data_IF_675721214563
#
_entry.id   IF_675721214563
#
_cell.length_a   1.000
_cell.length_b   1.000
_cell.length_c   1.000
_cell.angle_alpha   90.00
_cell.angle_beta   90.00
_cell.angle_gamma   90.00
#
_symmetry.space_group_name_H-M   'P 1'
#
loop_
_entity.id
_entity.type
_entity.pdbx_description
1 polymer ?
#
# COMPACT_ATOMS: atom_id res chain seq x y z
N UNK A 1 -1.58 7.75 -26.04
CA UNK A 1 -2.49 8.03 -24.27
C UNK A 1 -1.18 7.78 -23.24
N UNK A 2 -0.79 8.89 -23.09
CA UNK A 2 -0.51 8.75 -21.29
C UNK A 2 -0.94 7.73 -20.27
N UNK A 3 -0.23 6.87 -19.67
CA UNK A 3 -0.63 6.39 -18.56
C UNK A 3 -1.98 7.58 -17.77
N UNK A 4 -3.24 7.02 -18.10
CA UNK A 4 -4.19 8.10 -17.18
C UNK A 4 -3.63 8.02 -16.13
N UNK A 5 -4.24 8.96 -14.84
CA UNK A 5 -4.23 9.03 -13.62
C UNK A 5 -5.50 8.04 -13.21
N UNK A 6 -5.69 6.87 -12.81
CA UNK A 6 -6.01 5.83 -12.74
C UNK A 6 -6.68 6.36 -11.29
N UNK A 7 -8.32 6.14 -10.63
CA UNK A 7 -8.08 5.92 -9.29
C UNK A 7 -6.66 4.51 -8.64
N UNK A 8 -6.41 5.14 -7.11
CA UNK A 8 -5.83 4.01 -6.95
C UNK A 8 -5.73 4.36 -5.41
N UNK A 9 -5.25 3.36 -4.98
CA UNK A 9 -5.29 3.49 -3.64
C UNK A 9 -3.53 3.02 -3.04
N UNK A 10 -3.19 4.34 -1.96
CA UNK A 10 -1.59 4.47 -1.32
C UNK A 10 -1.42 4.07 -0.22
N UNK A 11 -0.56 2.93 -0.47
CA UNK A 11 0.08 2.56 1.31
C UNK A 11 0.96 4.04 1.78
N UNK A 12 0.55 4.12 2.68
CA UNK A 12 1.59 4.99 3.60
C UNK A 12 2.98 4.12 5.17
N UNK A 13 3.98 4.23 4.67
CA UNK A 13 4.91 3.84 5.06
C UNK A 13 5.38 4.38 6.20
N UNK A 14 5.16 4.23 7.62
CA UNK A 14 5.89 4.75 8.86
C UNK A 14 7.44 5.25 8.56
N UNK A 15 7.49 6.64 8.97
CA UNK A 15 8.63 7.45 8.99
C UNK A 15 8.80 8.21 10.22
N UNK A 16 9.46 7.79 11.20
CA UNK A 16 9.82 8.64 12.43
C UNK A 16 10.25 9.82 12.08
N UNK A 17 11.20 10.21 11.06
CA UNK A 17 11.93 10.93 10.45
C UNK A 17 12.06 11.24 8.78
N UNK A 18 10.56 11.95 8.79
CA UNK A 18 10.65 12.28 6.91
C UNK A 18 11.26 12.47 6.26
N UNK A 19 12.49 13.25 7.15
CA UNK A 19 13.15 13.82 5.78
C UNK A 19 14.33 13.23 6.00
N UNK A 20 14.83 12.27 6.82
CA UNK A 20 16.07 11.23 6.45
C UNK A 20 15.08 10.08 5.88
N UNK A 21 14.03 9.73 5.98
CA UNK A 21 13.41 8.44 5.18
C UNK A 21 13.74 8.83 4.07
N UNK A 22 12.84 9.91 3.48
CA UNK A 22 12.82 10.49 1.98
C UNK A 22 14.18 10.48 1.20
N UNK A 23 15.49 11.43 2.07
CA UNK A 23 16.42 11.23 1.79
C UNK A 23 17.41 9.89 1.37
N UNK A 24 16.94 8.80 1.92
CA UNK A 24 17.64 7.70 1.93
C UNK A 24 16.64 6.74 0.17
N UNK A 25 15.30 6.68 0.33
CA UNK A 25 14.13 6.98 -0.50
C UNK A 25 15.25 7.01 -2.05
N UNK A 26 15.36 8.35 -1.81
CA UNK A 26 16.26 9.24 -2.99
C UNK A 26 17.45 8.49 -3.38
N UNK A 27 18.60 8.31 -2.31
CA UNK A 27 19.91 7.69 -2.62
C UNK A 27 19.72 6.08 -3.32
N UNK A 28 18.83 5.82 -2.98
CA UNK A 28 18.06 4.46 -3.61
C UNK A 28 17.01 4.16 -4.86
N UNK A 29 17.23 5.59 -5.49
CA UNK A 29 16.82 5.61 -6.50
C UNK A 29 15.22 6.22 -6.80
N UNK A 30 14.47 6.21 -5.72
CA UNK A 30 13.15 6.51 -5.72
C UNK A 30 13.02 7.97 -6.12
N UNK A 31 12.01 8.73 -6.69
CA UNK A 31 11.52 10.05 -7.01
C UNK A 31 10.38 10.40 -6.16
N UNK A 32 10.28 11.63 -5.95
CA UNK A 32 8.91 12.06 -4.94
C UNK A 32 8.22 13.39 -5.63
N UNK A 33 7.13 12.91 -5.88
CA UNK A 33 6.16 13.85 -6.06
C UNK A 33 5.87 15.19 -5.46
N UNK A 34 5.84 14.52 -4.41
CA UNK A 34 5.13 15.46 -2.95
C UNK A 34 6.07 15.13 -2.21
N UNK A 35 6.69 16.43 -1.32
CA UNK A 35 7.78 16.30 -0.70
C UNK A 35 7.43 16.96 0.77
N UNK A 36 7.29 16.49 1.94
CA UNK A 36 7.61 16.87 3.17
C UNK A 36 6.22 17.98 3.79
N UNK A 37 4.71 17.63 2.68
CA UNK A 37 3.90 18.22 3.31
C UNK A 37 3.16 18.33 4.50
N UNK A 38 2.25 19.41 5.11
CA UNK A 38 1.82 19.23 5.98
C UNK A 38 0.59 18.37 5.59
N UNK A 39 -0.14 17.73 6.89
CA UNK A 39 -0.97 16.79 6.65
C UNK A 39 -2.47 17.40 7.44
N UNK A 40 -2.75 18.40 8.25
CA UNK A 40 -2.96 19.29 9.14
C UNK A 40 -2.27 18.97 10.12
N UNK A 41 -3.20 19.16 11.57
CA UNK A 41 -2.29 18.75 12.75
C UNK A 41 -1.67 16.92 13.04
N UNK A 42 -2.33 16.26 12.62
CA UNK A 42 -1.68 14.74 12.33
C UNK A 42 -0.23 14.51 11.97
N UNK A 43 -0.07 14.95 11.18
CA UNK A 43 1.32 14.57 10.56
C UNK A 43 1.96 15.28 9.47
N UNK A 44 3.13 15.05 8.40
CA UNK A 44 3.66 14.99 7.46
C UNK A 44 3.69 13.85 6.38
N UNK A 45 3.60 14.34 5.03
CA UNK A 45 3.66 13.10 4.13
C UNK A 45 4.52 13.57 3.11
N UNK A 46 4.83 12.38 2.36
CA UNK A 46 5.28 12.30 0.82
C UNK A 46 4.90 11.41 0.05
N UNK A 47 4.75 11.74 -1.23
CA UNK A 47 4.67 10.61 -2.19
C UNK A 47 5.83 10.52 -3.18
N UNK A 48 6.07 9.51 -3.24
CA UNK A 48 7.01 8.37 -4.30
C UNK A 48 6.73 7.61 -4.85
N UNK A 49 7.48 7.42 -5.73
CA UNK A 49 7.67 6.21 -7.09
C UNK A 49 9.10 5.24 -6.73
N UNK A 50 9.13 3.87 -6.39
CA UNK A 50 10.23 3.37 -6.20
C UNK A 50 10.63 3.71 -7.44
N UNK A 51 12.40 2.60 -7.41
CA UNK A 51 12.77 2.71 -9.24
C UNK A 51 12.22 1.73 -9.87
N UNK A 52 11.07 0.64 -9.52
CA UNK A 52 10.70 -0.31 -10.13
C UNK A 52 9.22 -0.11 -10.36
N UNK A 53 8.51 1.36 -10.12
CA UNK A 53 7.82 1.43 -10.71
C UNK A 53 6.27 1.84 -9.40
N UNK A 54 6.56 1.43 -8.26
CA UNK A 54 5.70 1.27 -7.51
C UNK A 54 5.25 2.65 -6.80
N UNK A 55 3.97 3.46 -6.54
CA UNK A 55 3.41 4.35 -5.51
C UNK A 55 3.98 4.27 -4.51
N UNK A 56 4.22 5.06 -3.65
CA UNK A 56 4.13 4.71 -2.16
C UNK A 56 4.06 5.93 -1.45
N UNK A 57 3.26 5.71 -0.03
CA UNK A 57 3.77 7.33 1.01
C UNK A 57 4.71 6.91 1.95
N UNK A 58 5.35 7.87 2.54
CA UNK A 58 5.97 7.93 3.73
C UNK A 58 4.81 9.15 4.57
N UNK A 59 4.88 8.54 5.88
CA UNK A 59 3.97 9.44 6.63
C UNK A 59 4.45 9.40 7.92
N UNK A 60 4.96 10.48 8.40
CA UNK A 60 5.26 11.11 9.70
C UNK A 60 4.26 11.66 10.37
N UNK A 61 4.01 10.79 11.56
CA UNK A 61 2.76 11.08 12.46
C UNK A 61 3.42 11.92 13.68
N UNK A 62 2.54 12.85 14.34
CA UNK A 62 2.76 13.83 14.96
C UNK A 62 1.96 13.08 16.89
N UNK A 63 1.43 12.09 16.35
CA UNK A 63 0.65 11.29 17.28
C UNK A 63 1.63 9.73 17.42
N UNK A 64 1.05 9.58 18.68
CA UNK A 64 2.14 8.07 18.69
C UNK A 64 0.75 6.66 17.65
N UNK A 65 -0.47 7.09 17.98
CA UNK A 65 -1.22 6.38 17.36
C UNK A 65 -0.94 6.43 15.86
N UNK A 66 -0.78 4.88 15.06
CA UNK A 66 -0.44 4.75 13.62
C UNK A 66 -2.11 4.52 13.16
N UNK A 67 -2.17 3.29 12.42
CA UNK A 67 -3.48 2.71 12.05
C UNK A 67 -3.75 1.78 13.47
N UNK A 68 -5.26 2.93 13.60
CA UNK A 68 -6.15 2.67 15.31
C UNK A 68 -6.61 1.28 14.86
N UNK A 69 -7.35 0.57 13.87
CA UNK A 69 -7.90 -0.63 13.64
C UNK A 69 -7.08 -1.64 12.31
N UNK A 70 -7.20 -2.58 13.27
CA UNK A 70 -6.08 -3.80 12.27
C UNK A 70 -6.59 -5.25 12.30
N UNK A 71 -6.48 -5.99 11.36
CA UNK A 71 -6.95 -7.01 11.73
C UNK A 71 -8.28 -7.46 12.01
N UNK A 72 -9.06 -6.83 11.59
CA UNK A 72 -10.83 -7.25 11.84
C UNK A 72 -11.80 -7.00 10.19
N UNK A 73 -12.54 -7.58 10.03
CA UNK A 73 -13.44 -7.27 9.09
C UNK A 73 -13.72 -5.66 8.55
N UNK A 74 -13.29 -5.00 7.67
CA UNK A 74 -13.32 -3.52 6.94
C UNK A 74 -12.40 -2.61 7.49
N UNK A 75 -11.46 -3.26 8.44
CA UNK A 75 -9.53 -3.12 8.67
C UNK A 75 -8.87 -3.19 7.90
N UNK A 76 -7.59 -2.65 8.02
CA UNK A 76 -6.32 -3.28 6.91
C UNK A 76 -6.40 -4.58 7.79
N UNK A 77 -5.79 -5.58 7.20
CA UNK A 77 -5.45 -6.78 8.08
C UNK A 77 -3.21 -6.75 7.22
N UNK A 78 -3.38 -6.48 6.00
CA UNK A 78 -1.66 -6.42 5.52
C UNK A 78 -1.64 -5.28 4.25
N UNK A 79 -0.55 -4.99 4.20
CA UNK A 79 -0.17 -4.09 2.89
C UNK A 79 0.99 -5.08 2.01
N UNK A 80 0.86 -5.81 0.84
CA UNK A 80 1.54 -6.41 0.36
C UNK A 80 2.05 -5.84 -0.47
N UNK A 81 3.59 -5.72 -1.14
CA UNK A 81 4.20 -4.95 -2.17
C UNK A 81 4.26 -6.31 -3.49
N UNK A 82 3.63 -5.94 -4.68
CA UNK A 82 3.81 -7.05 -5.60
C UNK A 82 4.70 -6.57 -6.92
N UNK A 83 5.34 -7.37 -7.44
CA UNK A 83 6.84 -6.81 -8.27
C UNK A 83 6.58 -7.75 -9.07
N UNK A 84 7.50 -7.70 -10.34
CA UNK A 84 7.97 -8.91 -11.05
C UNK A 84 9.22 -8.86 -10.98
N UNK A 85 10.16 -8.28 -10.12
CA UNK A 85 11.27 -8.49 -9.56
C UNK A 85 11.31 -8.46 -7.79
N UNK A 86 11.14 -9.16 -7.20
CA UNK A 86 11.05 -8.99 -6.27
C UNK A 86 12.08 -8.94 -5.03
N UNK A 87 13.75 -9.76 -5.74
CA UNK A 87 14.93 -9.10 -5.07
C UNK A 87 15.34 -8.05 -5.31
N UNK A 88 14.98 -7.02 -6.50
CA UNK A 88 15.25 -5.58 -6.51
C UNK A 88 14.31 -4.56 -5.63
N UNK A 89 13.18 -5.00 -5.39
CA UNK A 89 12.35 -4.33 -4.52
C UNK A 89 12.91 -4.78 -2.94
N UNK A 90 12.76 -5.59 -2.65
CA UNK A 90 13.79 -6.21 -1.12
C UNK A 90 14.58 -5.37 -0.81
N UNK A 91 15.54 -5.37 -1.49
CA UNK A 91 16.89 -4.63 -1.87
C UNK A 91 16.46 -2.93 -1.42
N UNK A 92 15.30 -2.30 -2.65
CA UNK A 92 15.82 -1.25 -2.01
C UNK A 92 14.74 -1.02 -0.96
N UNK A 93 13.58 -1.21 -0.38
CA UNK A 93 12.91 -1.15 0.92
C UNK A 93 13.71 -1.17 2.36
N UNK A 94 14.40 -2.43 2.14
CA UNK A 94 15.86 -3.22 3.10
C UNK A 94 16.55 -1.62 3.02
N UNK A 95 17.22 -1.19 1.65
CA UNK A 95 17.87 0.13 2.08
C UNK A 95 17.64 0.90 2.42
N UNK A 96 16.66 1.51 2.08
CA UNK A 96 15.30 3.00 3.08
C UNK A 96 15.15 2.67 4.21
N UNK A 97 14.46 1.69 4.97
CA UNK A 97 14.14 1.34 5.89
C UNK A 97 15.02 0.40 7.10
N UNK A 98 16.08 -0.01 6.66
CA UNK A 98 17.09 -1.09 7.40
C UNK A 98 16.72 -2.16 8.30
N UNK A 99 15.41 -2.76 6.90
CA UNK A 99 14.83 -3.32 7.82
C UNK A 99 14.38 -4.41 6.50
N UNK A 100 13.88 -5.70 6.67
CA UNK A 100 13.54 -6.81 5.80
C UNK A 100 12.18 -6.56 5.47
N UNK A 101 11.63 -6.14 3.83
CA UNK A 101 10.55 -6.23 3.30
C UNK A 101 10.74 -7.33 2.30
N UNK A 102 9.18 -8.29 2.39
CA UNK A 102 8.86 -9.38 1.34
C UNK A 102 8.04 -8.84 0.42
N UNK A 103 8.57 -9.37 -0.77
CA UNK A 103 7.47 -9.09 -1.62
C UNK A 103 7.20 -9.85 -2.79
N UNK A 104 5.85 -10.04 -3.21
CA UNK A 104 4.99 -11.15 -3.75
C UNK A 104 5.20 -10.79 -5.40
N UNK A 105 5.70 -11.95 -6.15
CA UNK A 105 6.00 -11.89 -7.01
C UNK A 105 4.16 -11.86 -7.86
N UNK A 106 4.38 -11.07 -8.75
CA UNK A 106 3.60 -10.69 -9.80
C UNK A 106 3.86 -9.41 -11.26
N UNK A 107 2.94 -9.75 -11.87
CA UNK A 107 3.44 -9.41 -13.35
C UNK A 107 3.70 -7.49 -13.33
N UNK A 108 2.62 -6.49 -12.47
CA UNK A 108 2.47 -5.36 -12.13
C UNK A 108 2.64 -5.06 -10.67
N UNK A 109 3.77 -4.35 -10.90
CA UNK A 109 4.32 -3.78 -9.31
C UNK A 109 3.87 -2.43 -8.72
N UNK A 110 3.33 -2.78 -7.69
CA UNK A 110 2.67 -1.99 -6.69
C UNK A 110 2.28 -2.37 -5.86
N UNK A 111 1.95 -0.98 -4.49
CA UNK A 111 1.31 -1.49 -3.29
C UNK A 111 -0.27 -2.00 -3.06
N UNK A 112 -0.53 -2.86 -2.78
CA UNK A 112 -1.74 -3.30 -2.89
C UNK A 112 -2.25 -3.46 -1.05
N UNK A 113 -3.09 -2.43 -0.66
CA UNK A 113 -3.85 -2.50 0.51
C UNK A 113 -5.12 -3.34 0.79
N UNK A 114 -4.92 -4.91 1.97
CA UNK A 114 -5.37 -6.04 2.03
C UNK A 114 -6.57 -5.71 3.10
N UNK A 115 -7.97 -5.81 2.62
CA UNK A 115 -8.91 -5.62 3.96
C UNK A 115 -9.42 -7.11 4.05
N UNK A 116 -9.70 -6.70 5.82
CA UNK A 116 -10.62 -7.87 6.17
C UNK A 116 -11.77 -7.98 5.67
N UNK A 117 -12.32 -9.64 5.42
CA UNK A 117 -13.78 -9.55 5.16
C UNK A 117 -13.83 -10.67 6.21
N UNK A 118 -15.44 -11.04 6.34
CA UNK A 118 -15.87 -12.03 6.69
C UNK A 118 -15.90 -13.43 6.46
N UNK A 119 -16.06 -13.34 4.98
CA UNK A 119 -16.06 -14.18 3.18
C UNK A 119 -15.63 -13.65 2.33
N UNK A 120 -14.50 -13.84 2.08
CA UNK A 120 -14.38 -13.51 0.86
C UNK A 120 -14.96 -14.18 -0.55
N UNK A 121 -15.59 -15.30 -0.56
CA UNK A 121 -15.88 -15.71 -1.67
C UNK A 121 -17.07 -14.62 -2.03
N UNK A 122 -18.42 -14.74 -0.59
CA UNK A 122 -19.32 -13.85 -0.80
C UNK A 122 -19.02 -12.21 -1.23
N UNK A 123 -17.76 -11.52 -0.55
CA UNK A 123 -17.14 -10.29 -0.83
C UNK A 123 -16.60 -10.48 -2.54
N UNK A 124 -16.27 -11.19 -3.04
CA UNK A 124 -16.45 -11.12 -4.63
C UNK A 124 -17.33 -11.25 -5.62
N UNK A 125 -18.20 -11.80 -4.49
CA UNK A 125 -19.74 -11.99 -5.51
C UNK A 125 -20.39 -10.12 -5.57
N UNK A 126 -20.33 -10.30 -4.35
CA UNK A 126 -20.75 -8.70 -3.97
C UNK A 126 -20.23 -7.31 -4.80
N UNK A 127 -18.52 -7.64 -4.46
CA UNK A 127 -18.12 -6.55 -5.63
C UNK A 127 -18.39 -6.83 -7.39
N UNK A 128 -18.36 -8.05 -7.71
CA UNK A 128 -19.09 -8.19 -9.61
C UNK A 128 -20.08 -7.54 -9.09
N UNK A 129 -21.26 -7.86 -8.13
CA UNK A 129 -23.15 -7.16 -8.50
C UNK A 129 -22.60 -5.30 -8.49
N UNK A 130 -21.60 -4.76 -7.45
CA UNK A 130 -21.38 -3.36 -7.57
C UNK A 130 -20.48 -2.99 -8.87
N UNK A 131 -20.02 -3.67 -9.69
CA UNK A 131 -19.54 -3.78 -10.88
C UNK A 131 -17.96 -3.66 -10.84
N UNK A 132 -17.58 -4.15 -9.70
CA UNK A 132 -16.11 -4.44 -9.42
C UNK A 132 -15.67 -5.69 -10.17
N UNK A 133 -14.48 -6.03 -10.70
CA UNK A 133 -13.66 -7.33 -11.05
C UNK A 133 -12.68 -7.67 -10.12
N UNK A 134 -12.89 -8.99 -10.20
CA UNK A 134 -12.13 -9.96 -9.70
C UNK A 134 -10.98 -10.28 -10.61
N UNK A 135 -9.63 -9.81 -10.12
CA UNK A 135 -8.63 -10.04 -10.90
C UNK A 135 -7.90 -11.16 -10.63
N UNK A 136 -8.05 -11.28 -9.64
CA UNK A 136 -7.61 -12.91 -9.17
C UNK A 136 -8.28 -13.39 -7.40
N UNK A 137 -8.26 -14.97 -6.76
CA UNK A 137 -8.74 -15.06 -5.69
C UNK A 137 -7.83 -14.16 -4.98
N UNK A 138 -8.91 -12.90 -4.23
CA UNK A 138 -8.94 -12.23 -3.14
C UNK A 138 -8.32 -10.97 -3.79
N UNK A 139 -8.46 -10.59 -4.80
CA UNK A 139 -7.53 -9.54 -5.38
C UNK A 139 -8.74 -8.76 -6.19
N UNK A 140 -9.00 -7.55 -5.94
CA UNK A 140 -10.49 -6.72 -6.55
C UNK A 140 -9.76 -5.71 -6.93
N UNK A 141 -10.36 -5.23 -8.35
CA UNK A 141 -10.25 -4.25 -8.85
C UNK A 141 -11.99 -3.36 -9.03
N UNK A 142 -11.85 -2.36 -8.47
CA UNK A 142 -13.30 -1.67 -8.35
C UNK A 142 -13.74 -0.99 -9.51
N UNK A 143 -14.87 -0.35 -9.93
CA UNK A 143 -15.39 0.26 -10.45
C UNK A 143 -14.57 1.22 -11.62
N UNK A 144 -13.57 1.89 -11.02
CA UNK A 144 -12.43 3.28 -11.34
C UNK A 144 -11.31 2.52 -11.29
N UNK A 145 -11.03 1.45 -11.21
CA UNK A 145 -9.65 1.05 -11.83
C UNK A 145 -8.43 0.90 -10.18
N UNK A 146 -8.90 1.09 -9.19
CA UNK A 146 -8.40 1.07 -7.99
C UNK A 146 -8.41 -0.52 -7.74
N UNK A 147 -7.32 -0.69 -7.33
CA UNK A 147 -6.79 -2.34 -6.52
C UNK A 147 -6.28 -2.46 -5.43
N UNK A 148 -7.09 -3.45 -4.69
CA UNK A 148 -6.97 -3.90 -3.05
C UNK A 148 -7.01 -5.72 -3.12
N UNK A 149 -6.63 -5.64 -1.98
CA UNK A 149 -6.51 -7.29 -1.71
C UNK A 149 -7.44 -7.90 -1.01
N UNK A 150 -8.42 -8.70 -0.32
CA UNK A 150 -9.31 -9.24 0.60
C UNK A 150 -9.11 -10.37 1.29
N UNK A 151 -8.73 -10.39 2.57
CA UNK A 151 -8.78 -11.61 3.86
C UNK A 151 -9.38 -12.00 4.17
N UNK A 152 -9.82 -13.43 4.51
CA UNK A 152 -10.86 -14.00 5.69
C UNK A 152 -10.18 -13.81 7.21
N UNK A 153 -10.71 -12.51 7.69
CA UNK A 153 -10.35 -12.10 9.14
C UNK A 153 -11.14 -12.32 10.12
N UNK A 154 -10.52 -13.45 10.69
CA UNK A 154 -11.33 -13.89 11.79
C UNK A 154 -11.40 -12.76 13.14
N UNK A 155 -12.75 -12.45 13.51
CA UNK A 155 -12.83 -11.05 14.54
C UNK A 155 -12.11 -11.12 15.77
N UNK A 156 -11.09 -10.57 16.01
CA UNK A 156 -9.87 -11.07 17.44
C UNK A 156 -11.18 -11.00 18.45
N UNK A 157 -11.63 -12.49 19.15
CA UNK A 157 -12.12 -12.17 20.02
C UNK A 157 -11.81 -11.75 21.29
N UNK A 158 -12.44 -10.18 21.94
CA UNK A 158 -12.39 -9.95 23.11
C UNK A 158 -12.58 -10.52 24.10
#
# INVERSE_FOLDING_TARGET
MGPGYGSGWTVYLAAKDLARVQRRAEEHGARFTVSGVPAGVNGRLSLGVDPQGAAFGLWEGHHDEGVVLVDEPGALVDAELHSSDTAAQEAFYQGVFDAPCAAEPHPVTRWVPVFGVLDRTAFEDRARAAGGRVLASGLIGDPWGAVFGVRTAVASGT
#
